data_IF_813875901977
#
_entry.id   IF_813875901977
#
_cell.length_a   1.000
_cell.length_b   1.000
_cell.length_c   1.000
_cell.angle_alpha   90.00
_cell.angle_beta   90.00
_cell.angle_gamma   90.00
#
_symmetry.space_group_name_H-M   'P 1'
#
loop_
_entity.id
_entity.type
_entity.pdbx_description
1 polymer ?
#
# COMPACT_ATOMS: atom_id res chain seq x y z
N UNK A 1 -18.15 -4.31 -0.63
CA UNK A 1 -17.56 -3.28 -0.37
C UNK A 1 -16.71 -2.86 0.98
N UNK A 2 -15.57 -2.71 0.89
CA UNK A 2 -14.85 -1.91 2.17
C UNK A 2 -13.64 -1.23 1.80
N UNK A 3 -14.45 0.27 2.45
CA UNK A 3 -13.81 1.15 2.03
C UNK A 3 -13.10 2.40 3.30
N UNK A 4 -11.58 2.40 3.28
CA UNK A 4 -10.79 2.89 4.08
C UNK A 4 -10.00 4.08 3.74
N UNK A 5 -10.13 4.97 4.72
CA UNK A 5 -9.51 6.69 4.33
C UNK A 5 -8.53 6.57 6.00
N UNK A 6 -7.83 7.26 5.90
CA UNK A 6 -6.58 7.49 6.84
C UNK A 6 -5.71 8.85 6.74
N UNK A 7 -5.67 9.54 7.53
CA UNK A 7 -4.40 10.98 7.55
C UNK A 7 -3.92 10.42 8.60
N UNK A 8 -2.67 10.46 8.50
CA UNK A 8 -1.64 10.35 9.55
C UNK A 8 -0.89 11.17 9.22
N UNK A 9 0.10 12.14 10.13
CA UNK A 9 0.85 12.64 10.22
C UNK A 9 2.35 11.60 10.63
N UNK A 10 3.21 11.22 9.99
CA UNK A 10 5.16 10.79 10.24
C UNK A 10 5.98 11.91 10.09
N UNK A 11 6.74 11.52 10.95
CA UNK A 11 8.35 12.27 11.09
C UNK A 11 9.20 12.14 10.18
N UNK A 12 9.14 12.35 8.73
CA UNK A 12 9.64 12.16 7.87
C UNK A 12 9.42 12.90 6.66
N UNK A 13 10.04 13.20 5.37
CA UNK A 13 10.05 13.99 4.45
C UNK A 13 8.88 13.21 3.78
N UNK A 14 7.96 14.07 2.33
CA UNK A 14 7.22 14.06 1.76
C UNK A 14 7.61 12.64 0.65
N UNK A 15 8.50 13.28 0.39
CA UNK A 15 9.72 12.47 -0.70
C UNK A 15 10.09 11.82 -0.42
N UNK A 16 10.45 10.80 1.06
CA UNK A 16 11.15 9.96 1.35
C UNK A 16 10.00 8.58 1.45
N UNK A 17 8.71 9.19 1.96
CA UNK A 17 7.54 8.35 2.28
C UNK A 17 7.36 8.20 0.68
N UNK A 18 7.19 9.20 0.11
CA UNK A 18 6.76 8.72 -1.57
C UNK A 18 7.68 7.75 -2.04
N UNK A 19 8.47 7.75 -1.68
CA UNK A 19 9.33 6.89 -2.81
C UNK A 19 9.81 5.20 -1.75
N UNK A 20 9.55 5.69 -0.82
CA UNK A 20 8.96 4.37 0.11
C UNK A 20 7.92 2.94 -0.37
N UNK A 21 7.16 3.85 -0.49
CA UNK A 21 5.65 3.56 -0.86
C UNK A 21 5.68 3.14 -2.72
N UNK A 22 6.46 3.92 -3.55
CA UNK A 22 6.68 3.65 -4.94
C UNK A 22 7.58 2.45 -5.38
N UNK A 23 8.25 2.31 -4.27
CA UNK A 23 9.24 0.93 -3.95
C UNK A 23 8.37 -0.51 -3.79
N UNK A 24 7.23 -0.49 -4.59
CA UNK A 24 6.60 -2.05 -4.27
C UNK A 24 7.96 -3.20 -4.17
N UNK A 25 8.33 -3.28 -5.17
CA UNK A 25 9.78 -4.39 -4.78
C UNK A 25 10.00 -4.80 -3.16
N UNK A 26 9.91 -4.13 -2.38
CA UNK A 26 10.78 -4.08 -1.17
C UNK A 26 9.16 -4.25 -0.14
N UNK A 27 8.36 -4.79 -0.40
CA UNK A 27 7.31 -5.20 0.31
C UNK A 27 7.53 -6.00 1.08
N UNK A 28 7.82 -7.01 0.62
CA UNK A 28 7.81 -8.61 1.25
C UNK A 28 9.13 -8.33 2.08
N UNK A 29 9.88 -7.39 2.07
CA UNK A 29 10.78 -7.20 3.35
C UNK A 29 10.43 -6.42 4.85
N UNK A 30 9.67 -5.62 4.71
CA UNK A 30 8.91 -5.39 5.82
C UNK A 30 6.99 -5.20 5.97
N UNK A 31 6.80 -5.41 5.17
CA UNK A 31 4.72 -5.87 5.55
C UNK A 31 4.98 -7.24 5.78
N UNK A 32 3.72 -7.37 6.61
CA UNK A 32 4.03 -8.93 7.67
C UNK A 32 3.09 -9.67 6.58
N UNK A 33 2.14 -9.02 5.92
CA UNK A 33 1.13 -10.02 4.89
C UNK A 33 1.90 -9.89 3.41
N UNK A 34 2.87 -9.50 3.27
CA UNK A 34 3.30 -9.49 1.69
C UNK A 34 4.63 -10.59 1.29
N UNK A 35 3.75 -11.91 1.32
CA UNK A 35 4.91 -12.95 0.89
C UNK A 35 5.80 -12.61 -0.65
N UNK A 36 5.60 -11.72 -1.41
CA UNK A 36 6.43 -11.79 -2.56
C UNK A 36 5.47 -10.37 -3.39
N UNK A 37 6.65 -10.13 -3.61
CA UNK A 37 6.11 -8.72 -4.55
C UNK A 37 6.69 -9.19 -5.78
N UNK A 38 6.52 -9.30 -7.13
CA UNK A 38 7.03 -9.09 -8.64
C UNK A 38 6.56 -7.97 -9.29
N UNK A 39 7.68 -7.14 -10.35
CA UNK A 39 7.48 -6.62 -11.37
C UNK A 39 7.28 -7.02 -12.24
N UNK A 40 5.78 -6.62 -13.09
CA UNK A 40 6.15 -7.20 -14.44
C UNK A 40 6.30 -5.86 -15.79
N UNK A 41 5.69 -4.99 -15.51
CA UNK A 41 6.77 -3.86 -15.92
C UNK A 41 6.68 -2.66 -15.58
N UNK A 42 8.04 -1.81 -16.01
CA UNK A 42 7.98 -0.57 -14.61
C UNK A 42 8.34 0.82 -15.98
N UNK A 43 7.89 1.83 -15.55
CA UNK A 43 8.28 2.77 -15.92
C UNK A 43 8.15 4.02 -15.52
N UNK A 44 8.61 5.53 -15.59
CA UNK A 44 9.49 6.22 -14.64
C UNK A 44 7.68 6.93 -14.28
N UNK A 45 7.04 6.60 -14.85
CA UNK A 45 5.67 7.28 -13.95
C UNK A 45 4.25 6.30 -14.11
N UNK A 46 4.58 5.17 -13.57
CA UNK A 46 3.77 3.69 -14.02
C UNK A 46 4.75 2.11 -13.61
N UNK A 47 4.07 1.48 -12.81
CA UNK A 47 4.39 -0.12 -13.00
C UNK A 47 2.86 -0.79 -13.05
N UNK A 48 3.58 -2.01 -13.07
CA UNK A 48 2.23 -3.45 -13.29
C UNK A 48 3.01 -4.29 -12.29
N UNK A 49 2.52 -4.45 -11.05
CA UNK A 49 3.23 -5.48 -10.29
C UNK A 49 2.54 -6.32 -9.94
N UNK A 50 2.62 -7.81 -9.27
CA UNK A 50 2.13 -9.08 -8.78
C UNK A 50 2.52 -8.60 -7.08
N UNK A 51 1.38 -8.90 -6.47
CA UNK A 51 1.43 -8.77 -5.09
C UNK A 51 1.11 -10.28 -4.54
N UNK A 52 1.68 -11.20 -3.79
CA UNK A 52 1.05 -12.03 -2.96
C UNK A 52 0.72 -12.15 -1.76
N UNK A 53 -0.51 -11.75 -1.51
CA UNK A 53 -0.79 -11.23 0.37
C UNK A 53 -1.62 -12.76 0.82
N UNK A 54 -0.46 -12.78 1.85
CA UNK A 54 -0.54 -14.13 2.99
C UNK A 54 -1.59 -13.56 4.19
N UNK A 55 -2.60 -14.01 4.70
CA UNK A 55 -3.36 -13.39 6.16
C UNK A 55 -4.02 -14.93 5.88
N UNK A 56 -3.58 -15.51 7.60
CA UNK A 56 -3.49 -16.50 8.31
C UNK A 56 -3.77 -17.80 7.27
N UNK A 57 -4.89 -18.89 6.95
CA UNK A 57 -4.85 -19.64 6.13
C UNK A 57 -4.97 -19.23 4.41
N UNK A 58 -4.96 -17.89 4.13
CA UNK A 58 -5.07 -17.72 2.73
C UNK A 58 -4.12 -17.00 2.05
N UNK A 59 -3.85 -17.80 1.22
CA UNK A 59 -2.90 -16.73 -0.13
C UNK A 59 -3.50 -16.96 -1.16
N UNK A 60 -3.68 -15.03 -1.22
CA UNK A 60 -4.14 -14.52 -2.51
C UNK A 60 -2.84 -13.90 -3.50
N UNK A 61 -3.11 -14.07 -4.58
CA UNK A 61 -2.30 -13.30 -5.62
C UNK A 61 -3.10 -12.29 -6.29
N UNK A 62 -2.69 -10.84 -6.42
CA UNK A 62 -3.53 -10.20 -7.35
C UNK A 62 -2.31 -9.13 -8.44
N UNK A 63 -2.26 -8.54 -8.96
CA UNK A 63 -2.03 -7.71 -10.15
C UNK A 63 -2.69 -6.05 -10.15
N UNK A 64 -1.45 -5.28 -10.05
CA UNK A 64 -2.20 -3.92 -9.50
C UNK A 64 -1.79 -3.35 -11.13
N UNK A 65 -1.71 -2.20 -11.68
CA UNK A 65 -1.70 -1.20 -12.43
C UNK A 65 -1.20 -0.17 -11.25
N UNK A 66 -0.05 0.54 -11.30
CA UNK A 66 0.15 1.89 -10.25
C UNK A 66 0.85 2.89 -11.40
N UNK A 67 0.13 4.30 -11.24
CA UNK A 67 0.12 5.42 -11.59
C UNK A 67 1.28 6.13 -10.60
N UNK A 68 2.26 6.71 -11.00
CA UNK A 68 3.88 7.50 -10.02
C UNK A 68 3.25 8.69 -10.33
N UNK A 69 3.30 9.51 -9.53
CA UNK A 69 2.92 11.09 -9.81
C UNK A 69 4.39 11.98 -8.84
N UNK A 70 4.96 11.96 -9.48
CA UNK A 70 6.19 12.19 -8.36
C UNK A 70 6.38 13.91 -8.11
N UNK A 71 5.51 14.90 -9.05
CA UNK A 71 5.22 16.16 -9.24
C UNK A 71 4.32 16.56 -8.03
N UNK A 72 3.57 15.40 -7.63
CA UNK A 72 2.61 15.63 -6.82
C UNK A 72 2.76 15.21 -5.78
N UNK A 73 3.56 14.27 -5.70
CA UNK A 73 3.92 13.02 -4.59
C UNK A 73 2.47 12.53 -4.46
N UNK A 74 2.09 11.69 -5.36
CA UNK A 74 0.62 11.06 -5.60
C UNK A 74 0.69 9.39 -6.03
N UNK A 75 0.04 8.83 -5.60
CA UNK A 75 0.75 7.24 -6.22
C UNK A 75 -0.97 7.14 -6.27
N UNK A 76 -1.76 6.23 -7.32
CA UNK A 76 -2.97 5.59 -7.72
C UNK A 76 -2.63 4.32 -7.88
N UNK A 77 -3.34 3.37 -7.58
CA UNK A 77 -3.50 1.96 -7.40
C UNK A 77 -4.54 1.37 -8.16
N UNK A 78 -4.95 0.99 -9.36
CA UNK A 78 -5.69 -0.06 -9.97
C UNK A 78 -5.74 -1.77 -9.63
N UNK A 79 -6.91 -1.69 -9.32
CA UNK A 79 -6.91 -3.27 -10.11
C UNK A 79 -6.57 -3.59 -11.61
N UNK A 80 -5.33 -4.76 -11.80
CA UNK A 80 -5.79 -5.59 -13.60
C UNK A 80 -6.05 -7.17 -13.03
N UNK A 81 -5.52 -7.90 -12.01
CA UNK A 81 -5.83 -9.11 -12.23
C UNK A 81 -5.72 -9.72 -10.85
N UNK A 82 -7.12 -10.63 -10.47
CA UNK A 82 -6.59 -11.46 -9.15
C UNK A 82 -8.15 -11.64 -8.49
N UNK A 83 -8.54 -12.06 -7.40
CA UNK A 83 -9.58 -12.65 -6.57
C UNK A 83 -10.23 -11.32 -6.40
N UNK A 84 -9.86 -9.98 -6.60
CA UNK A 84 -10.75 -9.12 -6.46
C UNK A 84 -11.71 -8.72 -7.68
N UNK A 85 -12.85 -8.46 -6.84
CA UNK A 85 -14.00 -7.71 -7.87
C UNK A 85 -13.65 -6.21 -8.52
N UNK A 86 -13.26 -5.33 -7.31
CA UNK A 86 -12.54 -3.91 -7.56
C UNK A 86 -11.44 -3.92 -6.33
N UNK A 87 -10.49 -3.37 -6.24
CA UNK A 87 -9.13 -2.97 -5.66
C UNK A 87 -8.84 -0.75 -6.36
N UNK A 88 -8.80 -0.26 -5.67
CA UNK A 88 -8.49 1.00 -6.01
C UNK A 88 -7.86 1.49 -4.62
N UNK A 89 -6.65 2.11 -4.64
CA UNK A 89 -5.84 2.79 -3.57
C UNK A 89 -5.44 3.66 -4.18
N UNK A 90 -5.41 5.31 -3.50
CA UNK A 90 -4.56 6.22 -3.66
C UNK A 90 -3.57 6.58 -2.44
N UNK A 91 -2.43 7.51 -2.52
CA UNK A 91 -1.91 7.71 -1.75
C UNK A 91 -1.40 9.20 -1.98
N UNK A 92 -1.44 10.10 -1.22
CA UNK A 92 -0.67 11.64 -1.45
C UNK A 92 -0.05 11.77 0.27
N UNK A 93 1.06 12.62 -0.65
CA UNK A 93 2.11 12.87 0.36
C UNK A 93 2.28 14.04 0.90
N UNK A 94 1.82 14.76 1.63
CA UNK A 94 1.37 16.12 2.21
C UNK A 94 2.23 16.82 2.65
N UNK A 95 2.93 17.58 2.78
CA UNK A 95 4.01 18.44 3.70
C UNK A 95 3.28 18.76 5.10
N UNK A 96 3.94 18.80 5.99
CA UNK A 96 3.38 19.21 7.02
C UNK A 96 4.09 19.78 7.86
N UNK A 97 4.20 20.44 9.39
CA UNK A 97 5.15 20.96 10.09
C UNK A 97 5.87 20.12 10.70
N UNK A 98 5.14 18.65 11.50
CA UNK A 98 6.04 17.51 11.36
C UNK A 98 6.44 16.65 11.02
N UNK A 99 6.89 17.54 9.17
CA UNK A 99 7.10 15.98 8.48
C UNK A 99 6.02 16.13 7.07
N UNK A 100 5.40 14.53 7.26
CA UNK A 100 4.11 14.27 5.95
C UNK A 100 2.57 13.65 6.75
N UNK A 101 2.07 14.40 6.06
CA UNK A 101 0.94 14.23 6.36
C UNK A 101 0.28 12.96 5.28
N UNK A 102 0.33 11.71 5.46
CA UNK A 102 -0.27 10.58 4.16
C UNK A 102 -1.81 10.46 4.37
N UNK A 103 -2.40 10.70 3.27
CA UNK A 103 -3.41 10.95 2.85
C UNK A 103 -3.50 9.23 2.10
N UNK A 104 -4.22 8.57 3.23
CA UNK A 104 -4.35 7.08 2.06
C UNK A 104 -5.85 6.73 2.12
N UNK A 105 -6.38 6.40 0.98
CA UNK A 105 -7.42 5.48 0.67
C UNK A 105 -7.23 4.60 -0.07
N UNK A 106 -8.16 3.64 0.85
CA UNK A 106 -8.60 1.65 -0.15
C UNK A 106 -10.04 1.72 -0.39
N UNK A 107 -9.86 0.79 -1.19
CA UNK A 107 -11.61 0.23 -1.90
C UNK A 107 -11.53 -0.67 -2.25
N UNK A 108 -11.80 -1.85 -1.83
CA UNK A 108 -11.83 -3.10 -2.55
C UNK A 108 -13.11 -4.03 -2.16
N UNK A 109 -13.27 -4.89 -3.18
CA UNK A 109 -13.92 -6.35 -2.86
C UNK A 109 -13.65 -7.21 -3.72
N UNK A 110 -14.11 -8.39 -2.62
CA UNK A 110 -13.68 -10.11 -3.01
C UNK A 110 -15.02 -10.19 -3.91
N UNK A 111 -14.31 -11.35 -4.74
CA UNK A 111 -15.34 -11.91 -5.73
C UNK A 111 -15.94 -13.11 -4.86
N UNK A 112 -15.76 -13.57 -3.58
CA UNK A 112 -15.82 -14.23 -2.67
C UNK A 112 -16.27 -13.60 -1.51
N UNK A 113 -17.22 -13.99 -1.12
CA UNK A 113 -18.36 -13.25 -0.29
C UNK A 113 -17.54 -13.89 1.55
N UNK A 114 -17.06 -15.06 1.03
CA UNK A 114 -16.38 -15.28 2.67
C UNK A 114 -15.37 -15.11 3.02
N UNK A 115 -14.34 -14.40 1.85
CA UNK A 115 -12.93 -14.18 1.74
C UNK A 115 -13.41 -12.74 1.97
N UNK A 116 -14.94 -12.14 1.86
CA UNK A 116 -15.07 -10.81 2.43
C UNK A 116 -14.99 -10.34 3.69
N UNK A 117 -16.14 -11.07 4.16
CA UNK A 117 -16.31 -11.61 5.31
C UNK A 117 -15.02 -11.29 6.34
N UNK A 118 -14.21 -12.24 6.49
CA UNK A 118 -13.04 -12.29 7.39
C UNK A 118 -12.31 -11.53 6.89
N UNK A 119 -11.89 -10.91 5.78
CA UNK A 119 -10.78 -9.96 5.73
C UNK A 119 -11.69 -8.53 6.65
N UNK A 120 -12.96 -8.26 6.02
CA UNK A 120 -13.77 -7.06 7.02
C UNK A 120 -13.30 -7.21 8.28
N UNK A 121 -13.35 -8.26 9.29
CA UNK A 121 -13.16 -8.56 10.78
C UNK A 121 -11.81 -8.12 10.77
N UNK A 122 -10.56 -8.41 10.57
CA UNK A 122 -9.64 -8.10 10.91
C UNK A 122 -8.78 -6.68 9.41
N UNK A 123 -9.25 -6.18 9.09
CA UNK A 123 -9.06 -4.95 8.22
C UNK A 123 -8.58 -3.94 8.95
N UNK A 124 -9.52 -3.53 9.59
CA UNK A 124 -9.21 -2.53 10.92
C UNK A 124 -7.32 -2.88 11.57
N UNK A 125 -6.90 -4.25 12.15
CA UNK A 125 -5.86 -4.46 12.08
C UNK A 125 -4.82 -5.02 11.49
N UNK A 126 -5.39 -4.92 9.88
CA UNK A 126 -4.08 -5.38 9.22
C UNK A 126 -3.94 -3.82 8.74
N UNK A 127 -5.06 -3.02 8.37
CA UNK A 127 -4.11 -1.17 7.98
C UNK A 127 -3.59 -0.92 9.15
N UNK A 128 -3.67 -1.05 10.36
CA UNK A 128 -2.90 -0.86 11.46
C UNK A 128 -1.53 -1.06 11.06
N UNK A 129 -1.68 -2.34 10.96
CA UNK A 129 0.10 -2.98 10.91
C UNK A 129 0.52 -2.56 9.50
N UNK A 130 -0.23 -2.44 8.87
CA UNK A 130 0.38 -2.03 7.38
C UNK A 130 1.41 -0.40 7.48
N UNK A 131 0.46 0.33 7.87
CA UNK A 131 1.15 1.96 8.27
C UNK A 131 1.86 1.67 9.18
N UNK A 132 2.08 1.27 10.09
CA UNK A 132 2.90 1.00 11.41
C UNK A 132 4.34 0.66 10.38
N UNK A 133 4.00 -0.24 9.51
CA UNK A 133 5.88 -0.87 8.94
C UNK A 133 6.07 -0.37 7.93
N UNK A 134 4.82 0.38 7.48
CA UNK A 134 5.69 1.60 6.32
C UNK A 134 6.38 2.86 7.25
N UNK A 135 5.70 2.90 8.15
CA UNK A 135 6.41 4.47 10.25
C UNK A 135 8.31 3.48 10.11
N UNK A 136 7.56 2.06 10.28
CA UNK A 136 9.20 1.40 11.23
C UNK A 136 10.04 1.46 9.49
N UNK A 137 9.68 1.04 8.67
CA UNK A 137 10.58 0.74 7.80
C UNK A 137 11.41 2.44 6.97
N UNK A 138 10.43 3.35 7.03
CA UNK A 138 10.82 4.49 7.02
C UNK A 138 11.47 5.41 7.89
N UNK A 139 11.66 4.66 9.41
CA UNK A 139 12.41 4.92 10.37
C UNK A 139 13.95 4.35 10.47
N UNK A 140 14.34 3.22 9.66
CA UNK A 140 14.99 2.34 9.38
C UNK A 140 15.73 3.01 8.33
N UNK A 141 15.05 3.56 7.21
CA UNK A 141 15.74 3.73 6.08
C UNK A 141 16.35 5.65 6.37
N UNK A 142 15.57 6.20 6.71
CA UNK A 142 15.28 7.76 7.32
C UNK A 142 16.23 8.34 8.31
N UNK A 143 15.71 7.41 9.18
CA UNK A 143 15.86 8.09 10.63
C UNK A 143 17.40 8.82 10.93
N UNK A 144 17.37 10.10 11.27
CA UNK A 144 18.87 10.33 11.43
C UNK A 144 19.08 9.77 13.21
N UNK A 145 20.41 9.21 12.93
CA UNK A 145 20.71 8.66 14.12
C UNK A 145 21.16 10.18 15.14
#
# INVERSE_FOLDING_TARGET
>A
MTVHSEKRVIRHRPEDLYALVANVRDYPEFLPWCLASRIRHESPKALTADLIIGFNMFRERFTSYVELDADKLEITVKYAEGPFKHLTNHWRFLDHPDGCEIDFYVDFEFNSRLLQSVIETLFTEAVKRMVRAFETRADALYGKK
#
